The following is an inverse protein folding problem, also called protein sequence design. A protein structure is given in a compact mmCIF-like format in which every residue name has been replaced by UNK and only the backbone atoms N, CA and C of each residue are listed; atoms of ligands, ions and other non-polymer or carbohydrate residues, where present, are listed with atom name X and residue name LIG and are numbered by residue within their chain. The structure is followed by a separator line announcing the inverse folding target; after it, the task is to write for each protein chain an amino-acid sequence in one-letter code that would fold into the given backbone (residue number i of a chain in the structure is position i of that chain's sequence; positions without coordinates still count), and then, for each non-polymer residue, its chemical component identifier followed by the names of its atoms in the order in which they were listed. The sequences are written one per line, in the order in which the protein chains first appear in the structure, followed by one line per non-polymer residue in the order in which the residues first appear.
data_IF_686954693056
#
_entry.id   IF_686954693056
#
_cell.length_a   1.000
_cell.length_b   1.000
_cell.length_c   1.000
_cell.angle_alpha   90.00
_cell.angle_beta   90.00
_cell.angle_gamma   90.00
#
_symmetry.space_group_name_H-M   'P 1'
#
loop_
_entity.id
_entity.type
_entity.pdbx_description
1 polymer ?
#
# COMPACT_ATOMS: atom_id res chain seq x y z
N UNK A 1 12.01 -19.79 2.35
CA UNK A 1 10.34 -19.67 2.47
C UNK A 1 9.77 -18.55 3.14
N UNK A 2 9.45 -17.30 2.71
CA UNK A 2 9.36 -15.87 3.20
C UNK A 2 7.50 -16.52 4.04
N UNK A 3 7.36 -16.25 4.94
CA UNK A 3 6.15 -16.84 5.95
C UNK A 3 5.31 -15.37 5.56
N UNK A 4 4.00 -15.82 5.82
CA UNK A 4 2.80 -14.60 5.76
C UNK A 4 3.07 -13.53 6.73
N UNK A 5 4.06 -13.98 7.76
CA UNK A 5 4.38 -13.03 8.60
C UNK A 5 5.29 -11.75 7.92
N UNK A 6 6.42 -12.37 7.33
CA UNK A 6 7.24 -11.65 6.44
C UNK A 6 6.75 -10.83 5.68
N UNK A 7 5.91 -11.92 5.01
CA UNK A 7 4.78 -10.93 3.47
C UNK A 7 4.24 -9.69 4.32
N UNK A 8 3.52 -9.62 5.28
CA UNK A 8 2.88 -8.53 6.37
C UNK A 8 3.78 -7.71 6.78
N UNK A 9 5.01 -7.75 7.28
CA UNK A 9 6.10 -6.59 7.60
C UNK A 9 6.49 -5.97 6.76
N UNK A 10 6.54 -6.67 5.08
CA UNK A 10 6.82 -6.09 4.06
C UNK A 10 5.77 -4.79 3.23
N UNK A 11 4.71 -5.42 3.69
CA UNK A 11 3.94 -4.87 3.10
C UNK A 11 3.51 -3.83 4.10
N UNK A 12 3.44 -3.84 5.27
CA UNK A 12 3.55 -2.83 6.37
C UNK A 12 4.66 -1.62 6.31
N UNK A 13 5.78 -1.88 5.87
CA UNK A 13 6.86 -0.93 5.85
C UNK A 13 6.57 -0.21 4.42
N UNK A 14 6.40 -1.13 3.35
CA UNK A 14 5.97 -0.53 2.39
C UNK A 14 4.91 1.04 2.47
N UNK A 15 4.09 0.70 2.97
CA UNK A 15 2.93 1.51 3.55
C UNK A 15 3.33 2.85 4.43
N UNK A 16 4.33 2.53 5.00
CA UNK A 16 5.10 3.20 6.27
C UNK A 16 5.95 4.16 5.17
N UNK A 17 6.66 3.72 4.38
CA UNK A 17 7.48 4.49 3.38
C UNK A 17 6.75 5.59 2.79
N UNK A 18 5.53 5.09 2.09
CA UNK A 18 4.40 5.57 1.55
C UNK A 18 3.73 6.83 2.17
N UNK A 19 3.31 6.79 3.55
CA UNK A 19 2.79 7.83 4.00
C UNK A 19 3.99 8.63 4.62
N UNK A 20 5.19 8.32 5.01
CA UNK A 20 6.40 8.99 5.80
C UNK A 20 6.48 10.24 4.10
N UNK A 21 6.55 9.55 3.00
CA UNK A 21 6.81 10.79 1.81
C UNK A 21 5.78 11.44 1.75
N UNK A 22 4.86 11.14 1.94
CA UNK A 22 3.22 11.69 1.78
C UNK A 22 3.55 13.11 2.93
N UNK A 23 3.48 12.92 4.05
CA UNK A 23 3.80 13.72 5.32
C UNK A 23 4.89 14.56 4.50
N UNK A 24 6.26 14.38 4.41
CA UNK A 24 7.09 15.02 3.97
C UNK A 24 6.71 15.91 3.22
N UNK A 25 6.17 15.57 1.91
CA UNK A 25 5.62 16.56 1.50
C UNK A 25 4.59 17.54 1.48
N UNK A 26 3.60 17.00 1.98
CA UNK A 26 2.48 17.92 2.56
C UNK A 26 2.53 18.81 3.53
N UNK A 27 4.25 18.86 4.15
CA UNK A 27 4.59 19.85 5.27
C UNK A 27 4.73 21.04 4.16
N UNK A 28 5.88 20.32 2.94
CA UNK A 28 6.76 21.65 2.70
C UNK A 28 5.74 21.87 1.43
N UNK A 29 4.63 21.36 1.27
CA UNK A 29 3.70 21.99 0.22
C UNK A 29 2.18 23.19 0.64
N UNK A 30 2.31 24.20 0.08
CA UNK A 30 0.62 24.54 0.61
C UNK A 30 -0.31 24.21 -0.61
N UNK A 31 -0.37 22.82 -0.30
CA UNK A 31 -1.05 21.80 -0.80
C UNK A 31 -2.86 22.29 -0.27
N UNK A 32 -3.76 21.18 -1.07
CA UNK A 32 -5.34 21.34 -0.38
C UNK A 32 -5.03 20.70 0.46
N UNK A 33 -5.35 20.42 1.98
CA UNK A 33 -5.34 20.16 2.83
C UNK A 33 -6.42 18.65 2.83
N UNK A 34 -7.56 19.42 1.83
CA UNK A 34 -8.32 17.80 2.16
C UNK A 34 -7.76 16.83 1.13
N UNK A 35 -7.57 17.24 -0.18
CA UNK A 35 -7.07 16.04 -1.57
C UNK A 35 -5.62 15.09 -0.35
N UNK A 36 -4.63 15.91 0.91
CA UNK A 36 -3.78 15.15 1.52
C UNK A 36 -4.37 14.38 2.20
N UNK A 37 -5.44 14.88 2.91
CA UNK A 37 -6.71 13.50 3.43
C UNK A 37 -7.17 12.48 3.35
N UNK A 38 -7.35 12.74 1.49
CA UNK A 38 -8.11 11.83 1.36
C UNK A 38 -7.17 10.49 0.76
N UNK A 39 -5.73 11.36 0.09
CA UNK A 39 -4.05 10.26 -0.06
C UNK A 39 -3.68 9.68 0.90
N UNK A 40 -4.01 10.33 2.39
CA UNK A 40 -3.48 9.59 3.30
C UNK A 40 -4.63 8.18 3.93
N UNK A 41 -5.97 8.38 3.48
CA UNK A 41 -7.20 7.57 3.85
C UNK A 41 -6.73 6.09 2.55
N UNK A 42 -6.49 6.59 1.66
CA UNK A 42 -6.12 5.18 0.41
C UNK A 42 -5.03 4.44 0.85
N UNK A 43 -3.58 5.52 1.28
CA UNK A 43 -2.63 5.15 1.63
C UNK A 43 -3.04 3.97 3.08
N UNK A 44 -3.82 4.25 4.25
CA UNK A 44 -4.14 3.00 5.29
C UNK A 44 -5.00 2.19 4.81
N UNK A 45 -5.86 2.70 3.88
CA UNK A 45 -6.77 1.73 3.16
C UNK A 45 -5.92 -0.17 2.50
N UNK A 46 -4.89 0.60 1.89
CA UNK A 46 -4.03 -0.02 1.20
C UNK A 46 -3.72 -1.57 1.96
N UNK A 47 -3.13 -1.06 3.54
CA UNK A 47 -2.24 -1.53 4.05
C UNK A 47 -3.21 -2.25 5.00
N UNK A 48 -4.48 -2.23 5.17
CA UNK A 48 -5.43 -2.52 5.78
C UNK A 48 -6.28 -3.82 4.83
N UNK A 49 -6.17 -3.82 3.61
CA UNK A 49 -6.61 -4.27 2.54
C UNK A 49 -5.89 -5.67 2.20
N UNK A 50 -4.53 -4.93 2.25
CA UNK A 50 -3.41 -6.58 1.48
C UNK A 50 -2.84 -7.34 2.85
N UNK A 51 -3.09 -6.26 4.02
CA UNK A 51 -2.76 -7.36 5.44
C UNK A 51 -3.77 -8.43 5.31
N UNK A 52 -5.04 -8.01 5.52
CA UNK A 52 -6.04 -9.56 5.29
C UNK A 52 -5.96 -10.40 4.40
N UNK A 53 -5.66 -10.12 3.30
CA UNK A 53 -5.61 -10.72 1.86
C UNK A 53 -4.61 -11.67 2.18
N UNK A 54 -3.29 -11.14 2.79
CA UNK A 54 -2.57 -12.73 3.66
C UNK A 54 -2.90 -13.49 4.05
N UNK A 55 -4.01 -13.40 5.14
CA UNK A 55 -4.80 -14.51 5.64
C UNK A 55 -5.91 -15.42 4.81
N UNK A 56 -6.35 -14.88 3.51
CA UNK A 56 -7.77 -15.33 3.00
C UNK A 56 -7.06 -15.59 1.78
N UNK A 57 -6.60 -17.15 1.68
CA UNK A 57 -6.23 -17.73 0.33
C UNK A 57 -7.29 -17.91 0.05
N UNK A 58 -7.62 -17.67 -1.51
CA UNK A 58 -9.33 -17.83 -2.32
C UNK A 58 -9.11 -19.31 -2.54
N UNK A 59 -10.37 -20.00 -2.22
CA UNK A 59 -10.68 -21.50 -2.37
C UNK A 59 -10.80 -21.32 -3.80
N UNK A 60 -9.94 -22.56 -3.91
CA UNK A 60 -10.14 -22.64 -5.82
C UNK A 60 -8.63 -22.52 -6.79
N UNK A 61 -7.70 -21.18 -5.74
CA UNK A 61 -6.57 -21.26 -6.66
C UNK A 61 -5.38 -21.61 -6.26
N UNK A 62 -4.29 -22.29 -6.71
CA UNK A 62 -3.26 -22.65 -6.09
C UNK A 62 -2.61 -21.59 -5.13
N UNK A 63 -2.23 -21.88 -4.15
CA UNK A 63 -1.77 -20.30 -3.22
C UNK A 63 -0.34 -20.09 -3.85
N UNK A 64 0.69 -20.45 -4.25
CA UNK A 64 1.40 -19.97 -5.29
C UNK A 64 0.68 -18.99 -6.09
N UNK A 65 -0.01 -19.19 -6.62
CA UNK A 65 -0.50 -18.46 -8.05
C UNK A 65 -1.24 -16.97 -7.14
N UNK A 66 -1.82 -17.61 -6.05
CA UNK A 66 -2.48 -16.11 -5.11
C UNK A 66 -1.80 -15.39 -5.10
N UNK A 67 -0.24 -15.65 -3.83
CA UNK A 67 0.30 -14.90 -3.42
C UNK A 67 1.12 -14.01 -4.80
N UNK A 68 1.03 -14.80 -5.80
CA UNK A 68 2.33 -13.98 -6.86
C UNK A 68 1.40 -12.97 -7.52
N UNK A 69 -0.11 -13.01 -7.83
CA UNK A 69 -1.14 -12.28 -7.96
C UNK A 69 -1.49 -11.10 -6.82
N UNK A 70 -1.68 -11.48 -5.64
CA UNK A 70 -1.30 -10.26 -4.30
C UNK A 70 -0.18 -9.43 -4.23
N UNK A 71 1.41 -10.66 -4.97
CA UNK A 71 2.07 -9.29 -4.89
C UNK A 71 2.13 -8.11 -5.70
N UNK A 72 1.49 -8.84 -7.03
CA UNK A 72 1.86 -7.92 -8.41
C UNK A 72 0.58 -7.11 -8.05
N UNK A 73 -0.40 -6.86 -7.46
CA UNK A 73 -1.35 -6.12 -7.49
C UNK A 73 -1.11 -5.13 -6.46
N UNK A 74 -0.68 -5.48 -5.31
CA UNK A 74 0.44 -4.47 -4.15
C UNK A 74 1.05 -3.93 -5.26
N UNK A 75 2.26 -4.09 -5.67
CA UNK A 75 2.67 -3.08 -6.23
C UNK A 75 2.71 -2.08 -7.13
N UNK A 76 1.64 -2.59 -7.98
CA UNK A 76 0.78 -1.83 -8.56
C UNK A 76 -0.14 -0.59 -8.19
N UNK A 77 -0.59 -0.96 -6.88
CA UNK A 77 -1.53 -0.14 -5.97
C UNK A 77 -0.47 0.90 -5.91
N UNK A 78 0.19 0.51 -4.96
CA UNK A 78 1.60 1.41 -4.25
C UNK A 78 2.46 2.34 -5.12
N UNK A 79 2.25 1.83 -6.35
CA UNK A 79 2.47 2.66 -7.64
C UNK A 79 1.95 3.64 -7.77
N UNK A 80 0.86 3.32 -8.08
CA UNK A 80 -0.26 3.91 -8.26
C UNK A 80 -0.97 5.14 -7.20
N UNK A 81 -0.68 4.65 -5.61
CA UNK A 81 -0.37 6.17 -4.58
C UNK A 81 1.15 6.76 -4.99
N UNK A 82 2.10 5.92 -5.08
CA UNK A 82 3.67 6.97 -5.21
C UNK A 82 3.35 8.20 -6.57
N UNK A 83 2.04 7.49 -7.18
CA UNK A 83 2.65 8.87 -8.25
C UNK A 83 1.50 9.68 -8.57
N UNK A 84 0.59 9.48 -7.55
CA UNK A 84 -0.67 10.61 -6.58
C UNK A 84 0.08 11.70 -5.68
N UNK A 85 0.97 11.14 -4.95
CA UNK A 85 1.67 11.86 -3.89
C UNK A 85 2.85 12.60 -4.85
N UNK A 86 3.11 12.54 -6.12
CA UNK A 86 4.26 13.30 -6.87
C UNK A 86 3.94 14.47 -7.32
N UNK A 87 1.60 14.17 -7.57
CA UNK A 87 1.06 15.59 -8.71
C UNK A 87 0.38 16.02 -7.37
N UNK A 88 0.42 15.73 -6.08
CA UNK A 88 0.19 16.42 -5.49
C UNK A 88 1.57 17.35 -4.24
N UNK A 89 2.60 17.16 -5.10
CA UNK A 89 3.72 18.12 -4.58
C UNK A 89 3.95 18.84 -5.08
#
# INVERSE_FOLDING_TARGET
MASRRDLKKVITFVVDELATEAFIVSYDSKGDAEAWVALFNKIFALNKEYVARVNHVEPGMPARKYFNTLCDSFNADAKALLDEIKALA
#
